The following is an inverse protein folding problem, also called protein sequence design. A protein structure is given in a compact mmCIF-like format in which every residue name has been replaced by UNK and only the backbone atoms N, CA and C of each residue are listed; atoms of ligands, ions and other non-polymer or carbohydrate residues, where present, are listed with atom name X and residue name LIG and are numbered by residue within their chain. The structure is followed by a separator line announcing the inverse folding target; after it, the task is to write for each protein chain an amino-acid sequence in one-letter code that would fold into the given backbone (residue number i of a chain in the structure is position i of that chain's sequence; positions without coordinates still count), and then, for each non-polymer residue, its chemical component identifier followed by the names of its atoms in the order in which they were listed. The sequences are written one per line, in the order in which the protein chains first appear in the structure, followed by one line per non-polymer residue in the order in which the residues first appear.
data_IF_053844096122
#
_entry.id   IF_053844096122
#
_cell.length_a   1.000
_cell.length_b   1.000
_cell.length_c   1.000
_cell.angle_alpha   90.00
_cell.angle_beta   90.00
_cell.angle_gamma   90.00
#
_symmetry.space_group_name_H-M   'P 1'
#
loop_
_entity.id
_entity.type
_entity.pdbx_description
1 polymer ?
#
# COMPACT_ATOMS: atom_id res chain seq x y z
N UNK A 1 -16.82 -39.70 26.37
CA UNK A 1 -16.87 -38.45 25.33
C UNK A 1 -17.47 -37.44 26.44
N UNK A 2 -17.64 -37.59 27.62
CA UNK A 2 -17.72 -36.32 28.94
C UNK A 2 -16.76 -35.77 29.28
N UNK A 3 -15.38 -36.89 29.18
CA UNK A 3 -14.24 -36.31 30.15
C UNK A 3 -13.24 -35.79 28.55
N UNK A 4 -13.65 -35.65 27.04
CA UNK A 4 -12.72 -34.69 26.46
C UNK A 4 -12.86 -33.72 26.26
N UNK A 5 -14.23 -33.10 26.22
CA UNK A 5 -14.21 -31.59 26.47
C UNK A 5 -13.93 -30.57 27.33
N UNK A 6 -13.80 -31.10 28.74
CA UNK A 6 -12.66 -30.24 29.42
C UNK A 6 -11.16 -30.51 29.31
N UNK A 7 -10.89 -31.70 28.55
CA UNK A 7 -9.33 -31.66 28.00
C UNK A 7 -9.34 -30.92 26.87
N UNK A 8 -10.06 -30.57 25.77
CA UNK A 8 -9.83 -29.61 24.38
C UNK A 8 -9.81 -28.88 25.16
N UNK A 9 -10.57 -27.65 25.61
CA UNK A 9 -10.75 -26.58 26.72
C UNK A 9 -9.75 -26.35 27.62
N UNK A 10 -9.30 -27.17 27.95
CA UNK A 10 -7.85 -26.87 28.92
C UNK A 10 -6.96 -26.68 27.97
N UNK A 11 -6.65 -27.64 27.18
CA UNK A 11 -5.78 -27.63 26.04
C UNK A 11 -5.85 -26.08 24.90
N UNK A 12 -7.01 -25.81 24.45
CA UNK A 12 -7.25 -24.65 24.39
C UNK A 12 -6.68 -23.16 25.24
N UNK A 13 -7.06 -23.45 26.20
CA UNK A 13 -6.50 -22.54 26.85
C UNK A 13 -5.63 -22.43 27.45
N UNK A 14 -4.37 -23.48 27.78
CA UNK A 14 -3.18 -23.54 27.25
C UNK A 14 -2.22 -23.24 26.41
N UNK A 15 -2.76 -23.22 25.11
CA UNK A 15 -2.14 -23.31 23.94
C UNK A 15 -2.25 -21.10 24.12
N UNK A 16 -3.69 -20.81 24.41
CA UNK A 16 -3.65 -19.53 24.20
C UNK A 16 -3.17 -18.45 25.26
N UNK A 17 -2.70 -19.26 26.20
CA UNK A 17 -1.65 -18.64 27.60
C UNK A 17 -0.47 -18.30 26.96
N UNK A 18 0.53 -19.67 25.92
CA UNK A 18 1.50 -19.76 25.72
C UNK A 18 1.66 -18.90 24.12
N UNK A 19 0.60 -18.57 23.45
CA UNK A 19 0.43 -17.67 22.53
C UNK A 19 0.86 -16.82 22.75
N UNK A 20 0.03 -16.16 24.01
CA UNK A 20 -0.28 -14.71 24.83
C UNK A 20 1.40 -14.15 25.27
N UNK A 21 1.95 -15.38 25.98
CA UNK A 21 3.18 -15.21 26.61
C UNK A 21 4.48 -15.07 25.56
N UNK A 22 4.11 -15.73 24.92
CA UNK A 22 4.99 -15.81 23.33
C UNK A 22 4.90 -14.39 22.87
N UNK A 23 3.73 -13.80 22.56
CA UNK A 23 3.35 -12.27 21.98
C UNK A 23 4.17 -11.40 22.37
N UNK A 24 3.92 -11.27 23.85
CA UNK A 24 4.69 -10.34 24.56
C UNK A 24 5.86 -10.23 24.95
N UNK A 25 6.56 -10.81 24.29
CA UNK A 25 8.23 -11.01 24.42
C UNK A 25 8.70 -10.98 22.85
N UNK A 26 7.89 -10.91 21.93
CA UNK A 26 7.94 -10.65 20.59
C UNK A 26 8.08 -9.11 19.48
N UNK A 27 8.73 -8.46 19.15
CA UNK A 27 8.73 -7.12 18.33
C UNK A 27 7.92 -7.94 16.83
N UNK A 28 6.99 -7.86 16.50
CA UNK A 28 6.57 -8.23 15.25
C UNK A 28 6.74 -7.10 14.08
N UNK A 29 7.35 -7.28 13.35
CA UNK A 29 7.80 -6.32 12.42
C UNK A 29 7.24 -6.19 10.99
N UNK A 30 6.58 -5.40 10.54
CA UNK A 30 5.74 -5.03 9.66
C UNK A 30 6.56 -4.14 8.34
N UNK A 31 6.62 -4.45 7.74
CA UNK A 31 7.38 -3.78 6.15
C UNK A 31 6.00 -3.32 5.12
N UNK A 32 6.28 -2.32 5.10
CA UNK A 32 5.62 -1.50 4.57
C UNK A 32 6.24 -0.65 3.16
N UNK A 33 5.48 -0.21 2.11
CA UNK A 33 5.52 0.67 1.03
C UNK A 33 5.11 1.97 1.79
N UNK A 34 5.80 3.01 0.88
CA UNK A 34 5.03 4.69 1.32
C UNK A 34 3.44 4.62 1.39
N UNK A 35 2.83 4.12 0.34
CA UNK A 35 1.16 4.28 0.03
C UNK A 35 0.74 3.71 1.61
N UNK A 36 0.83 1.97 1.44
CA UNK A 36 0.79 1.59 2.46
C UNK A 36 0.79 1.91 3.96
N UNK A 37 1.83 2.05 4.18
CA UNK A 37 2.17 2.49 5.20
C UNK A 37 1.23 3.95 5.48
N UNK A 38 0.91 4.97 5.11
CA UNK A 38 -0.15 6.18 4.85
C UNK A 38 -1.68 5.81 5.28
N UNK A 39 -1.40 4.71 3.86
CA UNK A 39 -3.00 4.75 4.25
C UNK A 39 -4.18 3.43 5.13
N UNK A 40 -3.29 2.26 4.94
CA UNK A 40 -3.54 0.86 5.36
C UNK A 40 -3.24 0.86 6.59
N UNK A 41 -1.59 0.80 6.41
CA UNK A 41 -0.87 0.44 7.86
C UNK A 41 -1.37 0.89 8.91
N UNK A 42 -1.69 2.36 9.15
CA UNK A 42 -2.38 3.11 10.79
C UNK A 42 -3.63 2.04 11.52
N UNK A 43 -4.73 1.82 11.03
CA UNK A 43 -5.51 1.72 11.03
C UNK A 43 -5.72 0.37 11.40
N UNK A 44 -4.78 -1.02 9.99
CA UNK A 44 -4.47 -2.20 10.18
C UNK A 44 -3.85 -2.39 11.88
N UNK A 45 -2.64 -1.67 12.04
CA UNK A 45 -2.13 -1.90 13.35
C UNK A 45 -2.60 -1.24 14.79
N UNK A 46 -3.95 -0.48 14.61
CA UNK A 46 -4.52 0.04 15.26
C UNK A 46 -5.23 -1.10 16.11
N UNK A 47 -5.83 -1.72 15.11
CA UNK A 47 -6.78 -2.98 15.39
C UNK A 47 -6.38 -4.17 15.52
N UNK A 48 -4.68 -4.12 15.18
CA UNK A 48 -4.21 -5.71 15.51
C UNK A 48 -4.18 -5.17 16.72
N UNK A 49 -3.65 -4.17 17.70
CA UNK A 49 -3.56 -4.47 19.05
C UNK A 49 -4.51 -4.55 19.78
N UNK A 50 -6.05 -3.87 18.90
CA UNK A 50 -6.91 -4.76 20.08
C UNK A 50 -7.17 -6.58 20.13
N UNK A 51 -6.41 -7.16 18.74
CA UNK A 51 -6.62 -8.74 18.82
C UNK A 51 -5.14 -9.06 19.64
N UNK A 52 -3.93 -8.27 19.47
CA UNK A 52 -3.22 -8.86 20.61
C UNK A 52 -2.66 -7.75 21.66
N UNK A 53 -3.27 -8.03 22.46
CA UNK A 53 -2.50 -6.56 23.74
C UNK A 53 -1.60 -7.07 24.26
N UNK A 54 -0.65 -5.61 23.92
CA UNK A 54 0.65 -5.74 24.53
C UNK A 54 1.96 -6.19 23.30
N UNK A 55 1.32 -6.43 22.46
CA UNK A 55 2.38 -6.72 20.96
C UNK A 55 2.98 -5.28 20.59
N UNK A 56 4.74 -5.57 21.05
CA UNK A 56 5.25 -4.44 20.43
C UNK A 56 5.24 -4.59 18.09
N UNK A 57 4.57 -3.58 17.77
CA UNK A 57 4.65 -3.72 16.41
C UNK A 57 5.42 -2.63 15.98
N UNK A 58 6.91 -3.58 15.15
CA UNK A 58 7.47 -2.87 14.12
C UNK A 58 7.48 -2.06 12.91
N UNK A 59 7.34 -0.99 12.67
CA UNK A 59 7.02 -0.41 11.37
C UNK A 59 8.20 -0.16 10.71
N UNK A 60 8.01 -1.09 9.42
CA UNK A 60 9.49 -0.74 8.61
C UNK A 60 9.25 -0.17 6.75
N UNK A 61 9.24 1.00 6.93
CA UNK A 61 8.84 2.08 5.45
C UNK A 61 10.24 1.60 4.48
N UNK A 62 9.96 1.54 3.22
CA UNK A 62 10.77 1.17 2.31
C UNK A 62 10.27 0.62 1.04
N UNK A 63 10.74 0.86 -0.46
CA UNK A 63 10.73 0.51 -1.28
C UNK A 63 10.11 -1.14 -1.64
N UNK A 64 8.92 -1.66 -2.32
CA UNK A 64 9.30 -3.03 -2.35
C UNK A 64 10.45 -3.94 -2.68
N UNK A 65 11.31 -3.41 -3.49
CA UNK A 65 12.70 -3.93 -3.57
C UNK A 65 13.39 -3.95 -2.89
N UNK A 66 13.28 -2.95 -1.78
CA UNK A 66 14.45 -3.46 -0.23
C UNK A 66 13.60 -4.17 0.42
N UNK A 67 12.02 -4.23 0.81
CA UNK A 67 11.38 -5.36 2.04
C UNK A 67 11.62 -6.40 1.55
N UNK A 68 10.84 -6.80 0.19
CA UNK A 68 11.22 -8.31 -0.50
C UNK A 68 12.72 -8.88 0.54
N UNK A 69 14.17 -8.62 0.15
CA UNK A 69 15.15 -9.21 1.07
C UNK A 69 15.06 -9.12 2.13
N UNK A 70 14.70 -8.31 2.95
CA UNK A 70 14.37 -8.13 4.49
C UNK A 70 13.71 -9.20 4.84
N UNK A 71 12.39 -9.95 4.39
CA UNK A 71 11.88 -11.03 4.71
C UNK A 71 12.76 -12.34 4.44
N UNK A 72 13.43 -12.62 3.70
CA UNK A 72 14.16 -13.50 3.36
C UNK A 72 15.37 -13.47 4.26
N UNK A 73 15.88 -12.53 5.07
CA UNK A 73 16.63 -12.58 6.44
C UNK A 73 16.07 -12.62 7.24
N UNK A 74 14.71 -12.59 7.90
CA UNK A 74 14.06 -12.43 8.80
C UNK A 74 14.35 -11.03 10.01
N UNK A 75 14.28 -10.25 8.94
CA UNK A 75 14.49 -8.84 9.30
C UNK A 75 12.72 -8.25 9.46
N UNK A 76 11.95 -9.11 8.60
CA UNK A 76 10.76 -8.52 8.51
C UNK A 76 9.97 -9.89 8.43
N UNK A 77 8.73 -9.96 9.45
CA UNK A 77 8.14 -10.94 9.47
C UNK A 77 6.52 -11.24 8.45
N UNK A 78 6.26 -10.05 7.94
CA UNK A 78 5.45 -9.68 6.59
C UNK A 78 5.82 -8.32 6.51
N UNK A 79 4.96 -8.44 4.64
CA UNK A 79 5.60 -6.87 3.75
C UNK A 79 4.38 -6.87 3.39
N UNK A 80 3.87 -5.61 3.32
CA UNK A 80 2.92 -4.74 2.31
C UNK A 80 3.43 -4.09 1.05
N UNK A 81 3.28 -5.07 0.13
CA UNK A 81 4.06 -4.63 -1.18
C UNK A 81 3.30 -4.47 -2.39
N UNK A 82 4.17 -3.76 -3.40
CA UNK A 82 3.35 -3.96 -4.73
C UNK A 82 4.42 -5.11 -5.33
N UNK A 83 3.69 -6.35 -5.84
CA UNK A 83 4.62 -7.64 -6.37
C UNK A 83 5.53 -7.39 -7.22
N UNK A 84 6.79 -7.60 -6.91
CA UNK A 84 7.32 -7.70 -8.72
C UNK A 84 7.19 -8.49 -9.51
N UNK A 85 7.71 -7.72 -11.34
CA UNK A 85 7.20 -8.23 -11.63
C UNK A 85 8.12 -9.50 -12.22
N UNK A 86 9.14 -10.06 -11.86
CA UNK A 86 9.74 -11.05 -11.66
C UNK A 86 9.57 -12.07 -10.35
N UNK A 87 9.43 -12.74 -11.20
CA UNK A 87 9.15 -14.41 -9.56
C UNK A 87 9.91 -14.32 -8.68
N UNK A 88 9.26 -14.67 -6.92
CA UNK A 88 10.30 -14.75 -6.27
C UNK A 88 10.16 -16.28 -5.44
N UNK A 89 10.39 -17.29 -6.04
CA UNK A 89 9.87 -18.11 -6.04
C UNK A 89 10.33 -18.99 -4.14
N UNK A 90 10.81 -17.94 -3.33
CA UNK A 90 10.84 -18.25 -1.78
C UNK A 90 10.01 -16.94 -0.96
N UNK A 91 9.25 -16.08 -2.00
CA UNK A 91 8.01 -15.64 -1.41
C UNK A 91 7.09 -15.95 -1.73
N UNK A 92 6.00 -15.65 -0.62
CA UNK A 92 4.28 -16.36 -1.18
C UNK A 92 4.07 -14.70 -0.68
N UNK A 93 2.97 -14.09 -1.93
CA UNK A 93 2.19 -13.14 -2.01
C UNK A 93 0.63 -13.85 -2.55
N UNK A 94 -0.25 -12.92 -1.23
CA UNK A 94 -1.18 -12.84 -1.07
C UNK A 94 -1.69 -11.47 -1.54
N UNK A 95 -2.95 -11.60 -2.80
CA UNK A 95 -3.23 -9.84 -3.88
C UNK A 95 -4.12 -9.62 -2.23
N UNK A 96 -4.29 -8.12 -2.23
CA UNK A 96 -5.07 -7.32 -1.16
C UNK A 96 -6.04 -6.74 -2.27
N UNK A 97 -5.92 -6.07 -2.72
CA UNK A 97 -6.80 -4.85 -3.61
C UNK A 97 -5.62 -4.34 -4.78
N UNK A 98 -6.33 -3.93 -6.01
CA UNK A 98 -5.66 -2.82 -6.54
C UNK A 98 -6.30 -1.48 -6.35
N UNK A 99 -5.29 -0.67 -5.72
CA UNK A 99 -5.17 0.51 -5.24
C UNK A 99 -5.73 1.77 -6.29
N UNK A 100 -6.81 2.74 -6.32
CA UNK A 100 -6.91 3.33 -6.68
C UNK A 100 -6.24 4.44 -7.05
N UNK A 101 -6.40 5.66 -8.39
CA UNK A 101 -5.19 6.40 -8.72
C UNK A 101 -6.16 7.77 -8.59
N UNK A 102 -5.71 8.78 -7.90
CA UNK A 102 -6.06 10.39 -8.40
C UNK A 102 -4.25 11.06 -8.94
N UNK A 103 -5.34 11.94 -9.12
CA UNK A 103 -4.53 13.04 -10.25
C UNK A 103 -4.32 14.49 -8.66
N UNK A 104 -2.81 14.77 -8.45
CA UNK A 104 -2.40 15.63 -7.91
C UNK A 104 -1.96 16.68 -8.48
N UNK A 105 -2.99 18.24 -8.18
CA UNK A 105 -3.17 19.35 -9.20
C UNK A 105 -2.26 20.34 -8.84
N UNK A 106 -1.64 21.33 -9.11
CA UNK A 106 -1.25 22.55 -8.61
C UNK A 106 -2.25 23.37 -8.07
N UNK A 107 -2.07 24.27 -7.34
CA UNK A 107 -2.42 25.14 -6.32
C UNK A 107 -3.15 26.06 -7.24
N UNK A 108 -4.92 26.09 -7.02
CA UNK A 108 -5.22 26.83 -8.08
C UNK A 108 -5.21 26.71 -9.61
N UNK A 109 -4.96 25.08 -10.23
CA UNK A 109 -5.36 24.89 -11.47
C UNK A 109 -6.60 24.95 -11.71
N UNK A 110 -6.64 24.75 -13.20
CA UNK A 110 -8.32 24.58 -13.85
C UNK A 110 -8.91 23.44 -13.39
N UNK A 111 -8.27 22.58 -13.35
CA UNK A 111 -8.71 21.03 -13.58
C UNK A 111 -8.96 20.45 -12.23
N UNK A 112 -8.67 21.10 -10.87
CA UNK A 112 -8.91 21.43 -9.60
C UNK A 112 -10.58 21.38 -9.49
N UNK A 113 -11.24 22.44 -10.19
CA UNK A 113 -12.60 22.31 -10.30
C UNK A 113 -13.64 21.13 -11.09
N UNK A 114 -13.12 19.97 -11.39
CA UNK A 114 -13.82 19.27 -12.02
C UNK A 114 -14.13 17.65 -10.59
N UNK A 115 -14.92 17.31 -10.34
CA UNK A 115 -15.27 16.60 -9.75
C UNK A 115 -14.00 15.27 -9.55
N UNK A 116 -14.28 14.50 -11.37
CA UNK A 116 -13.06 13.70 -11.67
C UNK A 116 -12.28 13.58 -12.66
N UNK A 117 -11.18 13.22 -13.02
CA UNK A 117 -10.57 13.70 -14.35
C UNK A 117 -10.02 12.38 -14.91
N UNK A 118 -9.85 12.43 -16.71
CA UNK A 118 -9.46 11.55 -17.60
C UNK A 118 -8.39 11.71 -17.87
N UNK A 119 -7.54 10.76 -18.45
CA UNK A 119 -6.12 11.26 -18.98
C UNK A 119 -5.98 12.09 -19.83
N UNK A 120 -6.92 12.12 -20.55
CA UNK A 120 -7.45 13.06 -22.01
C UNK A 120 -7.11 14.48 -21.29
N UNK A 121 -8.11 14.60 -20.23
CA UNK A 121 -7.84 15.93 -19.45
C UNK A 121 -6.58 16.84 -18.79
N UNK A 122 -5.51 15.46 -18.98
CA UNK A 122 -4.15 15.71 -18.77
C UNK A 122 -3.17 16.34 -20.19
N UNK A 123 -3.89 16.32 -21.22
CA UNK A 123 -3.04 16.83 -22.34
C UNK A 123 -2.43 17.86 -22.21
N UNK A 124 -0.85 18.00 -22.51
CA UNK A 124 -0.40 19.11 -22.16
C UNK A 124 0.23 19.82 -21.08
N UNK A 125 -0.56 18.78 -19.97
CA UNK A 125 -0.08 19.26 -18.53
C UNK A 125 1.02 18.87 -18.88
N UNK A 126 1.72 19.65 -17.88
CA UNK A 126 3.34 19.53 -17.27
C UNK A 126 3.17 18.24 -16.22
N UNK A 127 3.96 17.33 -16.46
CA UNK A 127 3.60 16.32 -15.49
C UNK A 127 4.64 15.95 -14.69
N UNK A 128 5.00 15.37 -13.37
CA UNK A 128 5.98 15.00 -13.01
C UNK A 128 5.61 13.25 -12.44
N UNK A 129 6.67 12.82 -13.03
CA UNK A 129 6.27 11.29 -13.02
C UNK A 129 7.63 10.98 -12.13
N UNK A 130 7.42 9.40 -11.55
CA UNK A 130 7.80 8.53 -10.63
C UNK A 130 9.08 8.19 -11.08
N UNK A 131 10.13 7.84 -10.68
CA UNK A 131 11.53 6.76 -11.25
C UNK A 131 10.93 5.45 -11.87
N UNK A 132 11.56 4.85 -13.07
CA UNK A 132 11.01 3.70 -14.08
C UNK A 132 11.67 2.44 -13.15
N UNK A 133 13.03 2.96 -12.75
CA UNK A 133 14.45 2.13 -11.63
C UNK A 133 13.44 1.95 -10.14
N UNK A 134 12.91 3.27 -9.24
CA UNK A 134 12.47 2.64 -8.19
C UNK A 134 11.18 2.69 -8.02
N UNK A 135 9.80 3.19 -8.88
CA UNK A 135 8.72 2.61 -8.87
C UNK A 135 8.07 2.07 -9.99
N UNK A 136 8.86 1.55 -11.03
CA UNK A 136 8.25 0.70 -11.97
C UNK A 136 6.91 0.55 -12.23
N UNK A 137 5.46 -0.23 -11.08
CA UNK A 137 4.59 0.21 -11.51
C UNK A 137 3.57 1.73 -11.71
N UNK A 138 4.27 2.48 -11.00
CA UNK A 138 3.21 3.79 -11.24
C UNK A 138 4.21 4.48 -12.15
N UNK A 139 4.90 4.01 -12.95
CA UNK A 139 5.52 4.85 -13.92
C UNK A 139 4.97 4.19 -14.82
N UNK A 140 4.81 2.70 -14.90
CA UNK A 140 4.62 2.12 -16.64
C UNK A 140 3.09 2.51 -16.38
N UNK A 141 2.05 2.21 -15.65
CA UNK A 141 0.90 3.08 -15.44
C UNK A 141 0.71 4.20 -15.71
N UNK A 142 1.49 5.53 -15.50
CA UNK A 142 0.95 7.11 -16.07
C UNK A 142 1.48 6.30 -17.42
N UNK A 143 2.56 6.19 -17.86
CA UNK A 143 2.79 5.86 -19.41
C UNK A 143 1.80 5.27 -20.39
N UNK A 144 1.47 3.87 -19.80
CA UNK A 144 0.29 3.36 -20.59
C UNK A 144 -0.64 3.77 -20.44
N UNK A 145 -1.46 4.74 -19.18
CA UNK A 145 -2.95 5.37 -19.54
C UNK A 145 -2.65 6.82 -20.82
N UNK A 146 -1.26 7.47 -20.58
CA UNK A 146 -1.35 8.40 -21.80
C UNK A 146 -1.24 7.93 -23.09
N UNK A 147 -0.59 6.48 -23.62
CA UNK A 147 -0.11 6.05 -24.55
C UNK A 147 -1.83 5.00 -25.35
N UNK A 148 -2.90 4.97 -23.85
CA UNK A 148 -4.09 3.66 -24.54
C UNK A 148 -4.85 5.06 -25.03
N UNK A 149 -4.76 6.53 -24.72
CA UNK A 149 -5.47 7.49 -25.00
C UNK A 149 -4.54 8.21 -25.84
N UNK A 150 -3.41 7.13 -26.96
CA UNK A 150 -3.06 7.73 -27.72
C UNK A 150 -2.29 9.49 -27.48
N UNK A 151 -1.99 9.62 -26.63
CA UNK A 151 -1.79 10.47 -25.43
C UNK A 151 0.13 10.74 -25.30
N UNK A 152 0.63 11.99 -25.39
CA UNK A 152 2.11 11.55 -24.78
C UNK A 152 2.09 12.41 -23.65
N UNK A 153 2.79 11.85 -22.42
CA UNK A 153 2.67 12.88 -20.90
C UNK A 153 4.04 14.51 -21.44
N UNK A 154 3.35 15.43 -21.28
CA UNK A 154 4.31 16.34 -20.91
C UNK A 154 5.03 16.31 -19.91
N UNK A 155 6.24 15.61 -19.81
CA UNK A 155 6.95 15.44 -18.92
C UNK A 155 8.60 16.46 -18.27
N UNK A 156 7.98 17.50 -17.27
CA UNK A 156 8.50 18.34 -16.96
C UNK A 156 9.48 17.88 -15.72
N UNK A 157 9.55 17.31 -15.16
CA UNK A 157 10.28 16.41 -13.67
C UNK A 157 10.19 14.95 -13.39
N UNK A 158 10.70 14.48 -12.95
CA UNK A 158 11.17 12.92 -12.73
C UNK A 158 11.46 13.29 -11.52
N UNK A 159 10.78 12.60 -10.52
CA UNK A 159 11.21 11.98 -8.64
C UNK A 159 11.30 10.99 -8.36
N UNK A 160 12.09 10.33 -7.29
CA UNK A 160 11.81 9.20 -6.90
C UNK A 160 10.82 8.46 -5.69
N UNK A 161 10.46 9.68 -4.65
CA UNK A 161 9.81 9.87 -3.72
C UNK A 161 8.04 10.24 -3.43
N UNK A 162 7.52 9.89 -3.43
CA UNK A 162 5.87 10.52 -3.15
C UNK A 162 6.18 11.96 -2.49
N UNK A 163 6.44 12.13 -1.68
CA UNK A 163 6.62 13.26 -0.88
C UNK A 163 7.24 14.17 -1.84
N UNK A 164 8.48 13.77 -2.53
CA UNK A 164 8.95 14.83 -3.52
C UNK A 164 8.07 15.56 -4.53
N UNK A 165 7.47 14.23 -5.44
CA UNK A 165 6.85 14.55 -6.20
C UNK A 165 5.20 15.45 -5.54
N UNK A 166 4.55 15.16 -4.61
CA UNK A 166 3.43 15.97 -3.92
C UNK A 166 3.94 17.60 -3.61
N UNK A 167 5.25 17.38 -3.26
CA UNK A 167 5.57 18.75 -2.84
C UNK A 167 6.02 19.97 -3.80
N UNK A 168 6.43 18.88 -5.28
CA UNK A 168 6.63 19.94 -6.43
C UNK A 168 5.93 19.93 -7.49
N UNK A 169 4.44 19.21 -6.80
CA UNK A 169 2.72 19.79 -7.45
C UNK A 169 2.63 20.81 -6.26
N UNK A 170 3.07 20.92 -5.29
CA UNK A 170 2.91 22.56 -4.21
C UNK A 170 3.64 23.78 -5.01
N UNK A 171 4.57 23.19 -5.40
CA UNK A 171 5.41 24.19 -5.98
C UNK A 171 5.37 24.84 -7.23
N UNK A 172 4.34 24.35 -7.89
CA UNK A 172 3.90 24.86 -9.13
C UNK A 172 4.29 23.98 -10.91
N UNK A 173 5.39 22.93 -10.24
CA UNK A 173 6.07 22.62 -11.15
C UNK A 173 5.26 21.37 -12.31
N UNK A 174 4.30 20.91 -11.68
CA UNK A 174 3.07 20.20 -12.45
C UNK A 174 2.14 19.73 -11.84
N UNK A 175 1.78 18.52 -12.16
CA UNK A 175 0.74 17.55 -12.27
C UNK A 175 1.31 16.36 -11.80
N UNK A 176 0.59 15.75 -11.36
CA UNK A 176 0.96 14.02 -11.06
C UNK A 176 -0.23 13.31 -10.82
N UNK A 177 0.43 11.98 -11.48
CA UNK A 177 -0.86 10.64 -11.38
C UNK A 177 -0.29 9.95 -9.87
N UNK A 178 -0.76 9.62 -8.87
CA UNK A 178 -0.34 9.13 -7.90
C UNK A 178 -1.29 8.14 -7.17
N UNK A 179 -0.99 7.32 -5.99
CA UNK A 179 -1.90 6.02 -5.57
C UNK A 179 -2.90 7.21 -4.66
N UNK A 180 -4.05 6.59 -4.56
CA UNK A 180 -5.22 7.28 -3.64
C UNK A 180 -4.71 7.97 -2.23
N UNK A 181 -4.03 6.59 -1.62
CA UNK A 181 -3.50 7.07 -0.06
C UNK A 181 -2.60 8.30 0.02
N UNK A 182 -1.90 8.45 -1.66
CA UNK A 182 -1.23 10.08 -1.25
C UNK A 182 -1.78 11.15 -1.12
N UNK A 183 -2.71 10.93 -1.10
CA UNK A 183 -4.36 12.45 -1.23
C UNK A 183 -3.92 12.47 0.75
N UNK A 184 -3.22 11.48 1.20
CA UNK A 184 -3.34 12.23 2.77
C UNK A 184 -2.13 12.96 3.61
N UNK A 185 -1.54 12.83 2.01
CA UNK A 185 -0.23 13.60 2.07
C UNK A 185 -0.82 15.39 2.39
N UNK A 186 -0.97 15.76 3.67
CA UNK A 186 -1.37 17.40 3.67
C UNK A 186 -0.16 18.46 2.82
N UNK A 187 -0.28 18.49 1.26
CA UNK A 187 0.85 19.77 1.07
C UNK A 187 -0.28 21.03 0.72
N UNK A 188 0.20 22.18 1.21
CA UNK A 188 -1.01 23.21 1.09
C UNK A 188 -0.87 23.83 -0.42
N UNK A 189 -2.21 23.87 -0.67
CA UNK A 189 -2.98 24.00 -1.86
C UNK A 189 -2.87 23.25 -3.03
N UNK A 190 -2.45 21.59 -2.52
CA UNK A 190 -2.17 20.45 -3.90
C UNK A 190 -3.93 19.97 -3.28
N UNK A 191 -4.51 19.80 -4.89
CA UNK A 191 -5.94 19.74 -4.88
C UNK A 191 -5.23 18.07 -4.97
N UNK A 192 -6.31 16.90 -4.99
CA UNK A 192 -6.96 15.21 -5.44
C UNK A 192 -8.19 15.58 -6.66
N UNK A 193 -8.12 14.75 -7.28
CA UNK A 193 -8.90 14.50 -8.09
C UNK A 193 -9.14 13.06 -8.40
N UNK A 194 -10.07 12.55 -8.29
CA UNK A 194 -10.41 10.92 -8.92
C UNK A 194 -9.46 10.83 -10.77
N UNK A 195 -8.87 10.19 -10.92
CA UNK A 195 -8.57 9.51 -11.88
C UNK A 195 -9.86 8.32 -12.38
N UNK A 196 -10.65 8.27 -13.28
CA UNK A 196 -11.25 7.37 -14.55
C UNK A 196 -11.23 7.14 -15.51
N UNK A 197 -11.37 6.14 -15.85
CA UNK A 197 -11.36 6.05 -17.01
C UNK A 197 -12.74 6.04 -18.19
N UNK A 198 -12.82 5.61 -19.14
CA UNK A 198 -13.82 6.43 -20.44
C UNK A 198 -15.08 5.34 -20.08
N UNK A 199 -15.20 4.13 -18.96
CA UNK A 199 -16.61 4.30 -18.91
C UNK A 199 -17.17 4.68 -17.33
N UNK A 200 -15.85 5.85 -16.82
CA UNK A 200 -16.36 6.41 -15.53
C UNK A 200 -15.84 5.71 -14.39
N UNK A 201 -15.00 4.32 -14.00
CA UNK A 201 -14.66 3.53 -12.94
C UNK A 201 -13.40 4.47 -12.69
N UNK A 202 -13.03 4.00 -11.64
CA UNK A 202 -12.06 4.44 -10.97
C UNK A 202 -10.83 3.70 -11.37
N UNK A 203 -9.72 4.03 -11.63
CA UNK A 203 -8.23 3.70 -12.79
C UNK A 203 -7.55 2.70 -11.43
N UNK A 204 -8.10 1.91 -11.35
CA UNK A 204 -7.39 0.91 -10.08
C UNK A 204 -6.19 -0.09 -10.56
N UNK A 205 -5.28 -0.02 -10.88
CA UNK A 205 -4.35 -0.59 -11.34
C UNK A 205 -2.77 -0.86 -10.80
N UNK A 206 -2.99 -0.14 -9.64
CA UNK A 206 -1.81 -0.36 -8.60
C UNK A 206 -2.08 -1.96 -7.77
N UNK A 207 -1.69 -3.11 -7.73
CA UNK A 207 -1.51 -3.82 -7.40
C UNK A 207 -0.92 -4.02 -5.57
N UNK A 208 -1.94 -3.97 -4.69
CA UNK A 208 -1.09 -4.23 -3.66
C UNK A 208 -1.07 -5.76 -2.89
N UNK A 209 -0.17 -6.17 -2.48
CA UNK A 209 -0.23 -7.53 -1.48
C UNK A 209 0.55 -7.97 0.05
N UNK A 210 -0.37 -8.47 0.46
CA UNK A 210 0.46 -9.18 1.67
C UNK A 210 2.06 -10.18 1.04
N UNK A 211 3.06 -10.37 1.81
CA UNK A 211 4.22 -11.00 1.02
C UNK A 211 4.90 -11.74 2.76
N UNK A 212 5.45 -12.60 2.46
CA UNK A 212 5.96 -13.39 3.69
C UNK A 212 6.77 -14.93 2.68
N UNK A 213 7.94 -15.12 3.38
CA UNK A 213 8.70 -16.16 3.34
C UNK A 213 7.80 -17.24 3.29
N UNK A 214 7.81 -17.96 1.96
CA UNK A 214 7.07 -19.36 1.68
C UNK A 214 7.51 -20.53 2.61
N UNK A 215 6.35 -21.09 3.05
CA UNK A 215 5.80 -22.31 4.11
C UNK A 215 6.73 -21.84 5.35
N UNK A 216 6.75 -20.57 5.80
CA UNK A 216 7.35 -20.07 7.02
C UNK A 216 5.63 -20.17 7.95
N UNK A 217 5.99 -20.79 9.10
CA UNK A 217 4.50 -20.85 10.28
C UNK A 217 4.80 -19.65 11.06
N UNK A 218 3.98 -18.52 10.96
CA UNK A 218 3.91 -17.58 11.83
C UNK A 218 2.33 -17.50 12.19
N UNK A 219 1.98 -17.24 13.62
CA UNK A 219 0.67 -17.23 14.21
C UNK A 219 -0.02 -15.70 14.17
N UNK A 220 1.43 -15.08 14.76
CA UNK A 220 0.57 -13.35 14.56
C UNK A 220 0.56 -12.65 13.02
N UNK A 221 1.39 -13.82 12.03
CA UNK A 221 1.32 -13.26 11.17
C UNK A 221 -0.29 -13.41 10.57
N UNK A 222 -0.84 -14.93 10.96
CA UNK A 222 -1.89 -15.58 10.40
C UNK A 222 -3.02 -14.80 11.09
N UNK A 223 -3.24 -14.52 12.54
CA UNK A 223 -3.46 -13.67 13.16
C UNK A 223 -4.02 -11.91 12.26
N UNK A 224 -2.66 -11.29 11.54
CA UNK A 224 -2.93 -9.99 11.27
C UNK A 224 -3.90 -10.57 9.98
N UNK A 225 -3.14 -11.22 9.21
CA UNK A 225 -4.40 -11.80 7.97
C UNK A 225 -5.57 -11.77 8.12
N UNK A 226 -5.67 -12.55 8.78
CA UNK A 226 -7.24 -12.72 9.25
C UNK A 226 -7.94 -11.42 9.50
N UNK A 227 -7.00 -10.63 9.91
CA UNK A 227 -7.85 -9.24 10.52
C UNK A 227 -8.13 -8.24 9.41
N UNK A 228 -6.93 -8.41 8.74
CA UNK A 228 -6.62 -7.43 7.12
C UNK A 228 -8.13 -7.93 6.39
N UNK A 229 -7.94 -9.70 5.74
CA UNK A 229 -9.05 -9.59 4.96
C UNK A 229 -10.56 -9.70 5.62
N UNK A 230 -10.58 -9.15 6.98
CA UNK A 230 -12.10 -9.19 7.65
C UNK A 230 -12.35 -7.54 7.56
N UNK A 231 -11.52 -6.43 7.34
CA UNK A 231 -11.24 -5.17 7.25
C UNK A 231 -10.91 -4.31 6.15
N UNK A 232 -10.52 -5.44 5.36
CA UNK A 232 -10.10 -4.89 3.99
C UNK A 232 -10.61 -3.47 3.48
N UNK A 233 -11.92 -3.64 2.88
CA UNK A 233 -12.64 -2.85 2.52
C UNK A 233 -13.08 -1.38 3.21
N UNK A 234 -13.04 -1.51 4.13
CA UNK A 234 -12.78 -0.31 5.65
C UNK A 234 -11.63 0.30 5.32
N UNK A 235 -10.84 -0.34 5.30
CA UNK A 235 -8.70 0.24 4.93
C UNK A 235 -9.24 1.06 3.33
N UNK A 236 -9.61 0.01 2.66
CA UNK A 236 -9.59 0.68 1.32
C UNK A 236 -10.01 2.17 1.24
N UNK A 237 -11.26 2.63 1.90
CA UNK A 237 -12.22 4.02 2.12
C UNK A 237 -11.27 5.05 3.09
#
# INVERSE_FOLDING_TARGET
LRDARPLLQHAEEVSDRVRNSAAEERVFRIGAMDSAATGLIPQLVHDFHEVVPGLEVLLVEDKSAKLLPKLLTGALDIAIVRPPMTPQPAIEFEFLLDEPTVVALPPGHPLAAHEQLRVEDLNEVPMIVPSPRSRPHSYNLTMQLFLDASLQPNIAQQAEEKQTIVNMVGADIGAAIVPYWTSRIAVQGVAYRPLVNDAGDLVCELPLSAAWVKGSHDHLRDDLMTLLRSKLEEYSH
#
